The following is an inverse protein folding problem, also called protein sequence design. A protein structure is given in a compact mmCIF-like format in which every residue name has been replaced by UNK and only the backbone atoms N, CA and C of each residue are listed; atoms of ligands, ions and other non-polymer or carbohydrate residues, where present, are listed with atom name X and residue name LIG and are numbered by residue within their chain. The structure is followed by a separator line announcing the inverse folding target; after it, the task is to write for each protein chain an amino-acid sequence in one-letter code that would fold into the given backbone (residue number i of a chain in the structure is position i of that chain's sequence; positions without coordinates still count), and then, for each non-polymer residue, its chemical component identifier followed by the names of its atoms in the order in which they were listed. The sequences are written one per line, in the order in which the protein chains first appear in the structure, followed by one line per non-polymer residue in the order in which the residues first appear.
data_IF_193125701357
#
_entry.id   IF_193125701357
#
_cell.length_a   1.000
_cell.length_b   1.000
_cell.length_c   1.000
_cell.angle_alpha   90.00
_cell.angle_beta   90.00
_cell.angle_gamma   90.00
#
_symmetry.space_group_name_H-M   'P 1'
#
loop_
_entity.id
_entity.type
_entity.pdbx_description
1 polymer ?
#
# COMPACT_ATOMS: atom_id res chain seq x y z
N UNK A 1 -58.51 1.88 28.05
CA UNK A 1 -59.31 2.30 27.07
C UNK A 1 -58.04 3.20 25.81
N UNK A 2 -57.97 2.39 24.99
CA UNK A 2 -57.20 2.92 23.79
C UNK A 2 -57.32 4.26 23.15
N UNK A 3 -56.92 5.54 23.44
CA UNK A 3 -56.87 6.27 22.75
C UNK A 3 -56.35 6.27 21.33
N UNK A 4 -57.62 6.69 20.82
CA UNK A 4 -57.63 6.56 19.11
C UNK A 4 -56.73 7.85 19.19
N UNK A 5 -55.63 8.10 17.96
CA UNK A 5 -55.31 9.12 17.45
C UNK A 5 -55.75 9.71 16.19
N UNK A 6 -56.25 10.70 15.96
CA UNK A 6 -56.87 11.18 14.95
C UNK A 6 -56.36 10.99 13.82
N UNK A 7 -57.32 10.43 13.44
CA UNK A 7 -57.39 9.55 12.05
C UNK A 7 -56.67 10.68 10.68
N UNK A 8 -56.84 12.24 11.25
CA UNK A 8 -56.28 12.95 9.95
C UNK A 8 -54.27 12.59 9.81
N UNK A 9 -54.02 11.94 11.12
CA UNK A 9 -52.54 12.34 11.61
C UNK A 9 -51.94 10.35 10.87
N UNK A 10 -52.98 9.91 11.17
CA UNK A 10 -52.76 8.43 10.40
C UNK A 10 -52.53 8.19 9.16
N UNK A 11 -53.64 8.76 8.51
CA UNK A 11 -53.07 8.98 7.19
C UNK A 11 -51.62 9.70 6.67
N UNK A 12 -51.63 11.17 7.19
CA UNK A 12 -49.92 11.47 7.26
C UNK A 12 -48.53 10.06 7.72
N UNK A 13 -49.04 9.13 8.31
CA UNK A 13 -48.22 8.28 8.86
C UNK A 13 -48.14 7.31 7.75
N UNK A 14 -49.03 7.02 6.31
CA UNK A 14 -49.16 6.22 5.71
C UNK A 14 -49.25 7.12 4.20
N UNK A 15 -48.33 8.21 4.40
CA UNK A 15 -47.71 8.56 2.92
C UNK A 15 -46.74 8.35 2.16
N UNK A 16 -47.35 7.63 1.36
CA UNK A 16 -46.49 6.71 0.17
C UNK A 16 -45.62 7.22 -0.71
N UNK A 17 -46.06 8.50 -1.06
CA UNK A 17 -44.84 9.55 -1.72
C UNK A 17 -43.34 9.16 -2.05
N UNK A 18 -42.80 9.28 -3.20
CA UNK A 18 -41.48 8.88 -3.32
C UNK A 18 -40.71 10.19 -2.71
N UNK A 19 -40.60 10.14 -1.43
CA UNK A 19 -39.55 11.51 -0.69
C UNK A 19 -38.48 10.94 -0.36
N UNK A 20 -37.04 11.15 -0.92
CA UNK A 20 -35.86 11.04 -0.48
C UNK A 20 -36.41 10.24 1.03
N UNK A 21 -34.75 9.42 1.13
CA UNK A 21 -35.05 8.96 2.71
C UNK A 21 -34.15 9.84 4.02
N UNK A 22 -34.34 10.58 3.29
CA UNK A 22 -33.59 11.98 4.40
C UNK A 22 -34.41 12.61 4.63
N UNK A 23 -35.68 12.65 3.70
CA UNK A 23 -36.61 13.91 4.40
C UNK A 23 -37.77 12.88 4.78
N UNK A 24 -37.78 11.19 4.83
CA UNK A 24 -38.94 10.36 5.77
C UNK A 24 -38.63 10.25 6.76
N UNK A 25 -37.04 10.37 7.12
CA UNK A 25 -36.53 10.47 8.45
C UNK A 25 -37.24 11.78 9.22
N UNK A 26 -36.82 12.76 8.61
CA UNK A 26 -36.77 14.11 9.33
C UNK A 26 -38.58 13.63 9.56
N UNK A 27 -39.15 13.81 8.72
CA UNK A 27 -40.83 13.17 9.06
C UNK A 27 -41.21 12.78 10.14
N UNK A 28 -40.74 11.26 9.98
CA UNK A 28 -40.50 10.53 11.13
C UNK A 28 -40.60 11.08 12.52
N UNK A 29 -39.33 11.62 12.65
CA UNK A 29 -38.96 12.27 13.70
C UNK A 29 -40.24 13.19 14.53
N UNK A 30 -40.77 14.11 13.30
CA UNK A 30 -41.80 15.20 13.65
C UNK A 30 -43.05 14.46 13.93
N UNK A 31 -43.72 13.92 13.13
CA UNK A 31 -44.69 12.63 13.54
C UNK A 31 -44.31 12.36 14.90
N UNK A 32 -43.45 11.74 15.45
CA UNK A 32 -43.01 10.93 16.88
C UNK A 32 -43.10 12.24 17.69
N UNK A 33 -42.40 13.55 17.53
CA UNK A 33 -42.83 14.59 18.73
C UNK A 33 -43.71 14.70 18.57
N UNK A 34 -44.90 14.77 17.94
CA UNK A 34 -46.69 15.31 17.65
C UNK A 34 -47.03 14.14 18.60
N UNK A 35 -46.79 13.33 18.10
CA UNK A 35 -47.46 11.83 19.22
C UNK A 35 -46.90 11.81 20.67
N UNK A 36 -45.77 12.10 20.67
CA UNK A 36 -45.33 12.06 22.18
C UNK A 36 -46.03 13.24 23.04
N UNK A 37 -46.34 14.68 22.30
CA UNK A 37 -46.84 16.36 22.75
C UNK A 37 -48.29 15.71 23.13
N UNK A 38 -48.84 14.64 22.15
CA UNK A 38 -50.27 14.43 21.96
C UNK A 38 -50.46 13.53 23.55
N UNK A 39 -49.83 12.23 23.36
CA UNK A 39 -49.95 11.70 24.85
C UNK A 39 -49.59 12.26 25.97
N UNK A 40 -49.07 13.70 26.21
CA UNK A 40 -48.99 14.35 27.50
C UNK A 40 -50.34 15.30 27.96
N UNK A 41 -51.36 15.01 26.91
CA UNK A 41 -52.50 15.86 27.01
C UNK A 41 -53.62 14.83 26.80
N UNK A 42 -54.25 15.11 27.81
CA UNK A 42 -55.76 13.96 28.42
C UNK A 42 -56.87 14.74 27.38
N UNK A 43 -57.23 15.25 26.87
CA UNK A 43 -58.01 15.71 25.80
C UNK A 43 -57.74 16.58 24.72
N UNK A 44 -58.52 15.98 23.72
CA UNK A 44 -58.07 16.64 22.12
C UNK A 44 -57.88 18.27 22.33
N UNK A 45 -59.22 19.17 22.81
CA UNK A 45 -59.63 20.24 22.55
C UNK A 45 -58.95 20.70 22.91
N UNK A 46 -58.03 20.53 23.81
CA UNK A 46 -57.12 21.18 24.88
C UNK A 46 -55.36 21.31 24.56
N UNK A 47 -55.29 20.00 23.10
CA UNK A 47 -54.50 20.19 22.84
C UNK A 47 -54.11 20.81 21.09
N UNK A 48 -55.12 21.17 20.50
CA UNK A 48 -55.46 21.85 19.49
C UNK A 48 -55.14 23.31 20.09
N UNK A 49 -55.63 23.75 21.15
CA UNK A 49 -55.59 25.34 21.60
C UNK A 49 -54.36 25.52 22.45
N UNK A 50 -53.52 24.43 22.61
CA UNK A 50 -52.58 24.62 23.25
C UNK A 50 -51.14 24.46 22.30
N UNK A 51 -51.36 23.86 21.46
CA UNK A 51 -50.34 23.53 20.00
C UNK A 51 -50.88 24.21 18.98
N UNK A 52 -52.04 25.25 19.15
CA UNK A 52 -52.14 25.67 17.74
C UNK A 52 -51.09 26.62 16.93
N UNK A 53 -50.69 27.28 17.57
CA UNK A 53 -49.22 27.95 16.87
C UNK A 53 -48.44 27.07 16.25
N UNK A 54 -48.06 26.00 16.58
CA UNK A 54 -46.82 24.60 16.61
C UNK A 54 -47.51 23.92 15.06
N UNK A 55 -49.25 23.79 14.97
CA UNK A 55 -49.55 23.47 13.96
C UNK A 55 -50.05 24.11 12.70
N UNK A 56 -49.91 25.71 13.31
CA UNK A 56 -50.02 26.34 11.98
C UNK A 56 -48.42 27.10 11.31
N UNK A 57 -47.67 26.48 11.84
CA UNK A 57 -46.26 26.97 12.11
C UNK A 57 -45.72 26.12 10.30
N UNK A 58 -45.76 26.79 9.45
CA UNK A 58 -44.79 26.27 8.03
C UNK A 58 -43.55 25.47 8.78
N UNK A 59 -43.38 23.83 8.52
CA UNK A 59 -42.10 23.30 8.23
C UNK A 59 -41.19 23.41 7.54
N UNK A 60 -40.05 24.20 7.39
CA UNK A 60 -39.18 24.24 6.47
C UNK A 60 -37.78 22.95 6.96
N UNK A 61 -37.94 21.97 6.28
CA UNK A 61 -37.02 21.30 6.04
C UNK A 61 -35.74 21.89 5.30
N UNK A 62 -34.97 22.00 6.01
CA UNK A 62 -33.29 22.94 5.46
C UNK A 62 -32.82 21.52 4.51
N UNK A 63 -33.16 22.08 3.34
CA UNK A 63 -32.07 21.27 2.45
C UNK A 63 -29.93 21.28 3.16
N UNK A 64 -29.47 19.56 3.23
CA UNK A 64 -28.31 19.92 3.93
C UNK A 64 -27.56 20.41 2.83
N UNK A 65 -26.77 21.72 3.58
CA UNK A 65 -25.96 22.49 2.82
C UNK A 65 -24.71 21.20 2.77
N UNK A 66 -24.24 21.26 1.50
CA UNK A 66 -23.08 20.39 1.03
C UNK A 66 -22.09 20.50 2.28
N UNK A 67 -21.50 19.48 2.90
CA UNK A 67 -20.60 19.34 3.83
C UNK A 67 -19.96 19.32 3.38
N UNK A 68 -18.26 19.79 3.57
CA UNK A 68 -17.59 19.45 2.75
C UNK A 68 -17.14 17.55 2.86
N UNK A 69 -16.67 16.72 2.30
CA UNK A 69 -16.58 15.66 2.63
C UNK A 69 -16.25 15.13 3.56
N UNK A 70 -16.86 14.69 4.09
CA UNK A 70 -17.09 14.04 5.89
C UNK A 70 -16.20 12.45 5.38
N UNK A 71 -15.14 12.22 5.51
CA UNK A 71 -14.45 11.31 4.94
C UNK A 71 -12.74 11.36 5.18
N UNK A 72 -12.00 10.14 5.38
CA UNK A 72 -10.47 10.38 5.63
C UNK A 72 -10.06 10.80 4.64
N UNK A 73 -9.20 12.12 4.98
CA UNK A 73 -8.31 12.66 4.16
C UNK A 73 -7.75 12.40 2.81
N UNK A 74 -7.92 12.01 1.36
CA UNK A 74 -6.71 11.58 0.94
C UNK A 74 -5.70 11.70 1.25
N UNK A 75 -4.77 10.82 1.32
CA UNK A 75 -3.34 10.79 1.81
C UNK A 75 -2.53 10.93 0.31
N UNK A 76 -1.97 11.64 0.27
CA UNK A 76 -1.07 11.61 -1.05
C UNK A 76 -0.35 10.47 -1.62
N UNK A 77 -0.04 10.14 -2.88
CA UNK A 77 0.39 8.45 -3.58
C UNK A 77 1.42 8.25 -3.15
N UNK A 78 1.86 9.05 -1.74
CA UNK A 78 2.66 8.30 -0.43
C UNK A 78 1.93 7.40 0.47
N UNK A 79 1.84 5.79 -0.23
CA UNK A 79 1.03 4.79 0.51
C UNK A 79 1.88 3.80 -0.41
N UNK A 80 1.05 2.57 1.10
CA UNK A 80 1.10 1.20 0.12
C UNK A 80 1.41 0.83 -1.42
N UNK A 81 1.96 0.05 -1.85
CA UNK A 81 2.02 0.05 -3.32
C UNK A 81 0.66 -0.92 -3.51
N UNK A 82 -0.16 -1.20 -3.13
CA UNK A 82 -1.10 -1.76 -3.15
C UNK A 82 -2.68 -0.64 -3.06
N UNK A 83 -2.17 0.95 -2.50
CA UNK A 83 -2.86 1.99 -2.54
C UNK A 83 -2.44 2.70 -3.55
N UNK A 84 -1.62 3.18 -3.94
CA UNK A 84 -1.12 3.39 -5.27
C UNK A 84 -1.54 2.32 -6.45
N UNK A 85 -1.47 1.45 -6.72
CA UNK A 85 -2.45 0.54 -7.50
C UNK A 85 -3.58 0.48 -7.50
N UNK A 86 -4.78 0.86 -6.73
CA UNK A 86 -5.81 0.87 -6.53
C UNK A 86 -6.17 2.89 -7.11
N UNK A 87 -5.50 3.49 -6.73
CA UNK A 87 -5.59 5.18 -7.18
C UNK A 87 -5.44 5.14 -8.67
N UNK A 88 -4.51 4.63 -9.08
CA UNK A 88 -3.93 4.63 -10.62
C UNK A 88 -4.75 4.09 -11.67
N UNK A 89 -5.98 3.37 -10.81
CA UNK A 89 -7.19 2.02 -11.73
C UNK A 89 -7.70 2.69 -12.63
N UNK A 90 -8.35 3.85 -12.48
CA UNK A 90 -9.00 4.62 -13.33
C UNK A 90 -8.13 5.49 -14.26
N UNK A 91 -6.87 5.74 -13.98
CA UNK A 91 -6.29 6.33 -15.01
C UNK A 91 -6.00 5.58 -15.90
N UNK A 92 -5.62 3.75 -15.57
CA UNK A 92 -4.77 2.84 -16.28
C UNK A 92 -6.15 2.34 -17.42
N UNK A 93 -7.32 2.29 -16.84
CA UNK A 93 -8.48 1.99 -17.48
C UNK A 93 -9.06 3.34 -18.69
N UNK A 94 -8.92 4.59 -18.17
CA UNK A 94 -9.54 5.53 -19.23
C UNK A 94 -8.37 5.87 -20.56
N UNK A 95 -6.53 5.66 -20.05
CA UNK A 95 -5.70 6.36 -21.03
C UNK A 95 -5.04 4.89 -21.00
N UNK A 96 -4.65 5.56 -22.82
CA UNK A 96 -3.71 4.39 -23.62
C UNK A 96 -2.45 4.75 -22.98
N UNK A 97 -1.36 3.46 -22.72
CA UNK A 97 -0.26 3.21 -22.34
C UNK A 97 0.76 4.61 -23.10
N UNK A 98 0.77 4.72 -24.35
CA UNK A 98 1.57 5.69 -24.99
C UNK A 98 1.30 7.26 -24.58
N UNK A 99 0.23 7.52 -24.25
CA UNK A 99 -0.33 8.54 -23.98
C UNK A 99 0.10 8.77 -22.66
N UNK A 100 0.28 7.94 -21.67
CA UNK A 100 1.04 7.60 -20.25
C UNK A 100 2.49 7.83 -20.35
N UNK A 101 2.75 7.69 -20.89
CA UNK A 101 4.35 7.46 -21.34
C UNK A 101 5.02 9.17 -21.93
N UNK A 102 4.47 9.79 -22.66
CA UNK A 102 4.31 10.74 -23.42
C UNK A 102 3.81 11.86 -22.23
N UNK A 103 2.99 11.75 -21.51
CA UNK A 103 2.82 12.86 -20.06
C UNK A 103 3.35 12.78 -19.14
N UNK A 104 4.21 11.55 -18.76
CA UNK A 104 5.37 11.23 -17.90
C UNK A 104 6.40 11.95 -18.50
N UNK A 105 6.96 11.29 -19.70
CA UNK A 105 7.78 12.58 -20.78
C UNK A 105 7.86 13.66 -20.59
N UNK A 106 6.71 14.46 -20.78
CA UNK A 106 6.74 16.38 -20.15
C UNK A 106 6.33 16.57 -19.18
N UNK A 107 6.13 15.81 -17.80
CA UNK A 107 6.45 15.76 -17.08
C UNK A 107 7.98 16.26 -16.41
N UNK A 108 8.44 14.74 -16.35
CA UNK A 108 10.20 14.98 -16.04
C UNK A 108 10.67 16.25 -17.30
N UNK A 109 9.98 16.54 -18.12
CA UNK A 109 10.40 17.61 -19.00
C UNK A 109 10.38 19.29 -18.47
N UNK A 110 9.13 19.28 -17.62
CA UNK A 110 8.71 20.63 -16.65
C UNK A 110 9.53 20.55 -15.41
N UNK A 111 10.07 19.80 -14.87
CA UNK A 111 11.23 19.44 -14.07
C UNK A 111 12.25 19.78 -14.24
N UNK A 112 12.88 19.88 -14.80
CA UNK A 112 14.14 20.02 -15.27
C UNK A 112 15.13 18.59 -15.88
N UNK A 113 14.52 17.82 -15.76
CA UNK A 113 14.74 16.12 -15.57
C UNK A 113 14.65 15.18 -17.04
N UNK A 114 15.74 16.24 -17.69
CA UNK A 114 15.61 16.23 -19.17
C UNK A 114 16.26 14.42 -19.34
N UNK A 115 16.97 14.13 -19.21
CA UNK A 115 17.95 12.76 -19.39
C UNK A 115 17.06 11.65 -19.35
N UNK A 116 16.18 11.53 -18.04
CA UNK A 116 14.95 10.72 -17.40
C UNK A 116 14.13 10.52 -18.77
N UNK A 117 13.19 11.91 -18.88
CA UNK A 117 12.17 12.55 -20.30
C UNK A 117 13.14 11.26 -21.30
N UNK A 118 14.34 11.42 -21.78
CA UNK A 118 14.76 10.93 -22.98
C UNK A 118 15.01 10.01 -23.11
N UNK A 119 15.54 8.68 -21.59
CA UNK A 119 15.19 7.62 -21.64
C UNK A 119 14.23 7.13 -21.49
N UNK A 120 13.02 7.86 -21.33
CA UNK A 120 11.00 7.25 -21.05
C UNK A 120 11.31 7.44 -23.19
N UNK A 121 11.71 8.72 -23.39
CA UNK A 121 11.22 8.82 -24.64
C UNK A 121 11.76 7.53 -25.68
N UNK A 122 12.94 7.18 -25.23
CA UNK A 122 13.72 5.48 -26.38
C UNK A 122 12.99 4.22 -25.70
N UNK A 123 12.38 3.95 -24.68
CA UNK A 123 12.11 3.06 -23.99
C UNK A 123 10.41 2.97 -24.61
N UNK A 124 9.70 4.13 -24.87
CA UNK A 124 8.35 4.53 -25.83
C UNK A 124 8.46 3.53 -27.01
N UNK A 125 10.01 4.16 -27.57
CA UNK A 125 10.31 4.18 -29.76
C UNK A 125 10.59 2.89 -29.91
N UNK A 126 11.70 2.52 -28.49
CA UNK A 126 12.57 0.65 -29.06
C UNK A 126 12.26 0.12 -27.77
N UNK A 127 11.68 -0.60 -27.43
CA UNK A 127 11.47 -1.45 -26.21
C UNK A 127 12.06 -2.43 -26.18
N UNK A 128 13.43 -2.81 -27.00
CA UNK A 128 14.06 -3.79 -26.85
C UNK A 128 15.53 -2.76 -26.49
N UNK A 129 15.57 -1.78 -26.13
CA UNK A 129 16.86 -0.97 -25.29
C UNK A 129 16.41 -1.00 -24.05
N UNK A 130 15.54 -1.70 -23.86
CA UNK A 130 15.22 -1.96 -22.43
C UNK A 130 16.19 -2.55 -21.88
N UNK A 131 16.28 -4.13 -22.38
CA UNK A 131 16.95 -4.92 -22.15
C UNK A 131 18.33 -4.44 -22.12
N UNK A 132 18.83 -3.79 -22.67
CA UNK A 132 20.34 -2.74 -22.65
C UNK A 132 20.39 -2.12 -21.48
N UNK A 133 19.62 -1.52 -21.02
CA UNK A 133 19.60 -0.98 -19.81
C UNK A 133 19.37 -1.42 -18.53
N UNK A 134 18.74 -2.68 -18.85
CA UNK A 134 18.70 -3.43 -17.69
C UNK A 134 19.78 -4.12 -17.60
N UNK A 135 20.67 -4.75 -18.68
CA UNK A 135 22.14 -5.38 -18.55
C UNK A 135 23.32 -4.44 -18.11
N UNK A 136 23.34 -3.13 -18.25
CA UNK A 136 23.76 -2.26 -17.97
C UNK A 136 23.80 -1.75 -16.23
N UNK A 137 22.22 -1.48 -15.81
CA UNK A 137 22.28 -1.53 -14.23
C UNK A 137 22.48 -2.75 -13.97
N UNK A 138 22.34 -4.28 -14.51
CA UNK A 138 23.21 -5.36 -13.93
C UNK A 138 24.29 -5.54 -13.71
N UNK A 139 25.24 -4.79 -14.55
CA UNK A 139 26.14 -4.95 -14.75
C UNK A 139 27.35 -4.26 -13.55
N UNK A 140 26.48 -3.14 -12.94
CA UNK A 140 27.19 -2.44 -11.91
C UNK A 140 26.83 -3.21 -10.49
N UNK A 141 26.12 -4.31 -10.36
CA UNK A 141 25.74 -4.91 -9.22
C UNK A 141 27.21 -5.65 -9.18
N UNK A 142 27.96 -4.90 -8.58
CA UNK A 142 29.21 -6.03 -7.91
C UNK A 142 28.67 -7.12 -7.43
N UNK A 143 28.76 -8.44 -8.01
CA UNK A 143 28.84 -9.75 -7.72
C UNK A 143 29.68 -9.93 -6.32
N UNK A 144 29.27 -10.70 -5.64
CA UNK A 144 30.14 -10.58 -4.33
C UNK A 144 31.13 -11.30 -4.55
N UNK A 145 31.92 -11.45 -3.59
CA UNK A 145 33.70 -12.09 -4.08
C UNK A 145 32.92 -13.46 -3.82
N UNK A 146 33.60 -14.76 -4.83
CA UNK A 146 33.45 -16.02 -4.67
C UNK A 146 34.00 -16.53 -3.43
N UNK A 147 33.17 -17.65 -2.93
CA UNK A 147 33.31 -18.36 -1.69
C UNK A 147 34.84 -18.57 -1.07
N UNK A 148 35.71 -19.16 -2.26
CA UNK A 148 37.06 -19.47 -2.60
C UNK A 148 37.75 -18.37 -2.16
N UNK A 149 37.97 -17.37 -3.40
CA UNK A 149 38.32 -16.22 -3.21
C UNK A 149 38.14 -15.41 -1.77
N UNK A 150 37.13 -15.07 -0.76
CA UNK A 150 36.97 -14.66 0.16
C UNK A 150 37.72 -15.73 1.25
N UNK A 151 38.08 -17.11 0.99
CA UNK A 151 38.70 -17.70 1.74
C UNK A 151 40.09 -17.44 1.81
N UNK A 152 40.22 -17.92 0.54
CA UNK A 152 42.16 -17.36 0.09
C UNK A 152 42.31 -15.87 0.79
N UNK A 153 41.77 -14.72 0.87
CA UNK A 153 41.78 -13.13 1.75
C UNK A 153 41.75 -13.24 2.82
N UNK A 154 41.09 -14.81 3.86
CA UNK A 154 41.16 -14.44 5.49
C UNK A 154 42.28 -15.54 5.27
N UNK A 155 42.90 -16.08 4.99
CA UNK A 155 44.06 -17.05 4.94
C UNK A 155 45.60 -16.41 4.88
N UNK A 156 45.33 -15.30 3.41
CA UNK A 156 46.76 -14.78 2.77
C UNK A 156 46.52 -13.23 3.95
N UNK A 157 45.22 -12.68 3.97
CA UNK A 157 45.42 -11.94 4.91
C UNK A 157 45.48 -12.10 6.41
N UNK A 158 45.17 -13.62 6.62
CA UNK A 158 45.74 -13.43 8.20
C UNK A 158 44.36 -12.94 8.95
N UNK A 159 43.54 -12.69 8.37
CA UNK A 159 42.13 -12.11 9.01
C UNK A 159 41.69 -12.74 9.96
N UNK A 160 41.37 -12.23 11.33
CA UNK A 160 40.19 -12.84 12.21
C UNK A 160 38.98 -12.85 12.12
N UNK A 161 37.92 -13.69 12.65
CA UNK A 161 36.37 -13.63 12.01
C UNK A 161 36.04 -12.02 12.40
N UNK A 162 36.33 -11.59 13.28
CA UNK A 162 35.70 -10.30 14.05
C UNK A 162 36.36 -9.04 12.72
N UNK A 163 37.57 -8.82 12.43
CA UNK A 163 38.03 -8.60 10.92
C UNK A 163 37.66 -8.65 10.06
N UNK A 164 37.64 -10.08 9.64
CA UNK A 164 36.43 -10.23 8.30
C UNK A 164 35.03 -9.47 8.63
N UNK A 165 34.13 -9.52 9.43
CA UNK A 165 33.22 -8.94 9.25
C UNK A 165 33.15 -7.61 9.59
N UNK A 166 34.07 -7.32 10.18
CA UNK A 166 33.77 -5.37 10.19
C UNK A 166 34.29 -4.75 8.96
N UNK A 167 35.20 -5.38 8.26
CA UNK A 167 35.02 -5.32 6.50
C UNK A 167 34.26 -5.51 5.72
N UNK A 168 33.10 -6.48 5.88
CA UNK A 168 32.15 -6.85 5.48
C UNK A 168 31.07 -5.66 6.24
N UNK A 169 31.05 -5.32 7.37
CA UNK A 169 30.00 -4.42 7.94
C UNK A 169 30.23 -3.52 6.90
N UNK A 170 31.45 -3.18 7.13
CA UNK A 170 31.72 -1.12 6.84
C UNK A 170 30.90 -1.44 5.37
N UNK A 171 31.15 -2.41 4.41
CA UNK A 171 31.11 -2.47 2.42
C UNK A 171 29.29 -2.38 2.73
N UNK A 172 28.68 -3.23 3.61
CA UNK A 172 26.95 -3.42 3.30
C UNK A 172 26.47 -1.93 3.65
N UNK A 173 27.24 -1.21 4.89
CA UNK A 173 27.08 0.58 5.32
C UNK A 173 26.90 0.85 4.19
N UNK A 174 28.15 1.01 3.34
CA UNK A 174 28.08 1.42 1.78
C UNK A 174 27.29 1.20 0.15
N UNK A 175 26.44 0.22 1.08
CA UNK A 175 25.22 -0.55 0.00
C UNK A 175 26.38 -1.63 -0.92
N UNK A 176 27.55 -2.01 -0.49
CA UNK A 176 28.25 -3.04 -1.52
C UNK A 176 27.87 -4.61 -0.94
N UNK A 177 28.07 -5.46 -1.44
CA UNK A 177 27.89 -6.79 -0.86
C UNK A 177 28.43 -7.82 -1.46
N UNK A 178 30.03 -6.95 -1.52
CA UNK A 178 31.14 -7.60 -2.12
C UNK A 178 31.81 -8.52 -1.30
N UNK A 179 31.34 -8.81 0.00
CA UNK A 179 32.00 -9.91 0.61
C UNK A 179 30.84 -10.46 1.47
N UNK A 180 31.49 -12.42 0.58
CA UNK A 180 30.41 -13.31 1.26
C UNK A 180 29.77 -13.48 2.58
N UNK A 181 29.06 -13.95 3.23
CA UNK A 181 28.74 -14.37 4.20
C UNK A 181 29.92 -15.30 5.22
N UNK A 182 30.33 -14.70 6.28
CA UNK A 182 31.05 -15.57 6.93
C UNK A 182 31.15 -17.21 7.25
N UNK A 183 29.74 -17.69 7.28
CA UNK A 183 29.22 -19.09 7.34
C UNK A 183 30.01 -19.52 6.17
N UNK A 184 29.48 -19.17 5.23
CA UNK A 184 29.56 -19.77 3.54
C UNK A 184 31.74 -20.30 3.60
N UNK A 185 32.05 -19.22 4.05
CA UNK A 185 34.01 -18.68 4.02
C UNK A 185 34.06 -20.63 5.21
N UNK A 186 33.46 -20.66 6.02
CA UNK A 186 33.37 -21.73 6.81
C UNK A 186 32.87 -22.91 6.35
N UNK A 187 31.96 -22.77 5.96
CA UNK A 187 31.75 -23.90 5.02
C UNK A 187 32.57 -24.59 4.25
N UNK A 188 33.56 -23.62 3.26
CA UNK A 188 34.24 -24.10 2.32
C UNK A 188 35.73 -24.53 2.62
N UNK A 189 35.97 -23.90 3.75
CA UNK A 189 37.07 -24.31 5.11
C UNK A 189 37.04 -25.57 5.36
N UNK A 190 35.81 -26.04 5.89
CA UNK A 190 35.05 -27.27 6.05
C UNK A 190 35.33 -28.79 5.41
N UNK A 191 34.87 -27.87 4.17
CA UNK A 191 34.77 -29.06 2.94
C UNK A 191 36.17 -29.35 2.52
N UNK A 192 37.16 -28.40 2.42
CA UNK A 192 38.33 -28.98 1.93
C UNK A 192 39.31 -29.66 3.11
N UNK A 193 39.62 -29.14 3.92
CA UNK A 193 40.08 -29.73 5.22
C UNK A 193 39.40 -31.06 5.31
N UNK A 194 37.80 -32.12 4.95
CA UNK A 194 37.79 -32.76 5.14
C UNK A 194 38.07 -34.01 3.94
N UNK A 195 38.34 -33.21 2.84
CA UNK A 195 38.34 -33.57 1.84
C UNK A 195 40.17 -34.10 1.33
N UNK A 196 41.20 -33.16 2.13
CA UNK A 196 42.25 -33.83 2.44
C UNK A 196 42.16 -34.65 3.73
N UNK A 197 41.48 -34.91 4.70
CA UNK A 197 41.73 -35.98 5.47
C UNK A 197 41.30 -37.54 5.42
N UNK A 198 40.57 -37.02 3.81
CA UNK A 198 39.97 -38.54 3.63
C UNK A 198 40.87 -38.94 2.38
N UNK A 199 41.82 -38.01 1.44
CA UNK A 199 42.93 -39.05 0.89
C UNK A 199 44.38 -39.31 1.37
N UNK A 200 44.64 -38.64 2.27
CA UNK A 200 45.97 -39.29 2.84
C UNK A 200 45.67 -41.01 3.52
N UNK A 201 44.52 -41.45 4.20
CA UNK A 201 44.49 -42.85 4.43
C UNK A 201 44.40 -43.82 2.84
N UNK A 202 44.64 -43.72 1.96
CA UNK A 202 44.44 -44.30 1.01
C UNK A 202 45.96 -44.09 0.00
N UNK A 203 47.17 -43.32 0.41
CA UNK A 203 48.58 -43.58 -0.13
C UNK A 203 49.22 -44.26 0.69
N UNK A 204 49.01 -45.02 1.88
CA UNK A 204 49.97 -45.68 2.31
C UNK A 204 49.74 -47.29 1.94
N UNK A 205 49.33 -47.74 1.38
CA UNK A 205 49.44 -49.79 0.66
C UNK A 205 50.09 -49.56 -1.10
N UNK A 206 51.33 -49.70 -0.87
CA UNK A 206 52.33 -50.40 -1.94
C UNK A 206 53.77 -49.79 -2.07
N UNK A 207 54.69 -50.60 -1.05
CA UNK A 207 55.80 -50.63 -1.03
C UNK A 207 56.31 -51.91 -0.49
N UNK A 208 55.85 -53.15 -1.37
CA UNK A 208 56.44 -54.42 -0.54
C UNK A 208 56.92 -54.89 -1.94
N UNK A 209 58.53 -55.24 -2.18
CA UNK A 209 59.54 -55.51 -3.27
C UNK A 209 60.28 -54.86 -3.67
N UNK A 210 61.17 -55.80 -3.21
CA UNK A 210 62.24 -55.95 -4.05
C UNK A 210 63.60 -56.46 -3.45
N UNK A 211 64.17 -58.12 -3.02
CA UNK A 211 65.24 -58.79 -3.00
C UNK A 211 65.22 -60.14 -3.18
#
# INVERSE_FOLDING_TARGET
MNKHFPSKFCELLHFDGELPDSEKRKLSKLIFEYQSKWKTVRRNIKFEQKYKKALESSVHFHTPKKRGSTGRPLKNLESSERTKRRKTEQLREKTDSKSLMYAAQMKYRSEGHTETADILRVLTTKPEAAKVYQQAISVRKMHAMSVDKALSLLINGKLTKFQYNLIRNSALEEGSTLYTNYEAVIKAKRMLSKKYFHNRNFSSGAFTGFT
#
